data_IF_967301342998
#
_entry.id   IF_967301342998
#
_cell.length_a   1.000
_cell.length_b   1.000
_cell.length_c   1.000
_cell.angle_alpha   90.00
_cell.angle_beta   90.00
_cell.angle_gamma   90.00
#
_symmetry.space_group_name_H-M   'P 1'
#
loop_
_entity.id
_entity.type
_entity.pdbx_description
1 polymer ?
#
# COMPACT_ATOMS: atom_id res chain seq x y z
N UNK A 1 11.27 23.73 -14.02
CA UNK A 1 10.21 23.86 -14.65
C UNK A 1 10.96 23.04 -15.99
N UNK A 2 11.51 23.52 -16.87
CA UNK A 2 12.24 22.67 -17.85
C UNK A 2 12.61 21.28 -17.75
N UNK A 3 13.49 20.83 -16.68
CA UNK A 3 13.12 19.44 -16.49
C UNK A 3 12.18 18.81 -16.54
N UNK A 4 10.74 19.09 -15.82
CA UNK A 4 9.75 18.29 -15.35
C UNK A 4 9.36 18.57 -17.10
N UNK A 5 8.64 19.16 -17.88
CA UNK A 5 8.10 19.05 -18.65
C UNK A 5 9.15 18.09 -19.91
N UNK A 6 10.35 18.05 -19.67
CA UNK A 6 11.11 16.74 -20.54
C UNK A 6 10.65 15.92 -20.39
N UNK A 7 10.90 15.39 -18.77
CA UNK A 7 10.27 13.88 -18.55
C UNK A 7 8.82 13.40 -19.00
N UNK A 8 8.39 14.04 -18.67
CA UNK A 8 6.53 14.11 -19.25
C UNK A 8 6.49 13.65 -20.49
N UNK A 9 7.28 14.36 -21.65
CA UNK A 9 7.63 14.62 -23.13
C UNK A 9 8.26 12.88 -23.23
N UNK A 10 9.12 12.58 -22.61
CA UNK A 10 9.77 11.23 -22.78
C UNK A 10 8.59 10.27 -22.68
N UNK A 11 7.97 10.15 -21.41
CA UNK A 11 6.68 9.22 -21.09
C UNK A 11 5.66 9.24 -21.86
N UNK A 12 5.26 10.21 -22.34
CA UNK A 12 4.41 10.33 -24.04
C UNK A 12 4.98 9.35 -25.03
N UNK A 13 5.91 10.15 -25.53
CA UNK A 13 6.72 9.22 -26.76
C UNK A 13 6.69 7.95 -26.26
N UNK A 14 7.15 7.30 -25.29
CA UNK A 14 7.33 5.88 -24.94
C UNK A 14 5.91 5.39 -24.86
N UNK A 15 5.22 6.09 -24.19
CA UNK A 15 3.66 5.07 -24.39
C UNK A 15 2.97 5.36 -25.67
N UNK A 16 3.41 6.09 -26.76
CA UNK A 16 2.74 6.44 -28.29
C UNK A 16 3.92 5.18 -28.64
N UNK A 17 5.13 4.91 -29.04
CA UNK A 17 5.99 3.66 -29.15
C UNK A 17 5.18 2.65 -28.84
N UNK A 18 4.90 2.47 -27.30
CA UNK A 18 4.19 1.39 -26.96
C UNK A 18 2.99 0.87 -27.66
N UNK A 19 2.15 1.61 -27.11
CA UNK A 19 0.73 1.78 -28.46
C UNK A 19 0.79 0.75 -29.53
N UNK A 20 1.99 1.51 -30.84
CA UNK A 20 2.15 1.40 -31.95
C UNK A 20 2.93 0.03 -31.95
N UNK A 21 3.16 -0.53 -30.97
CA UNK A 21 3.97 -1.99 -30.98
C UNK A 21 3.25 -2.94 -30.73
N UNK A 22 1.67 -2.24 -29.67
CA UNK A 22 0.79 -3.60 -29.19
C UNK A 22 0.05 -4.00 -30.48
N UNK A 23 -0.02 -5.33 -30.47
CA UNK A 23 -1.54 -5.86 -31.90
C UNK A 23 -2.48 -4.97 -31.14
N UNK A 24 -3.83 -4.71 -31.97
CA UNK A 24 -4.94 -4.16 -31.99
C UNK A 24 -5.32 -4.75 -33.06
N UNK A 25 -7.39 -5.17 -32.90
CA UNK A 25 -8.00 -5.12 -33.94
C UNK A 25 -8.39 -4.00 -34.53
N UNK A 26 -8.87 -3.66 -35.88
CA UNK A 26 -9.69 -2.68 -36.15
C UNK A 26 -11.06 -2.57 -35.75
N UNK A 27 -11.26 -3.63 -35.91
CA UNK A 27 -13.51 -3.55 -35.17
C UNK A 27 -13.40 -5.19 -34.18
N UNK A 28 -14.52 -4.96 -33.58
CA UNK A 28 -15.15 -6.12 -32.73
C UNK A 28 -16.84 -5.40 -32.65
N UNK A 29 -17.32 -6.89 -32.61
CA UNK A 29 -18.75 -6.62 -32.47
C UNK A 29 -19.31 -6.17 -30.85
N UNK A 30 -20.30 -5.51 -30.42
CA UNK A 30 -20.50 -5.72 -29.20
C UNK A 30 -20.96 -6.86 -28.70
N UNK A 31 -20.72 -7.02 -27.48
CA UNK A 31 -20.92 -8.66 -26.70
C UNK A 31 -19.67 -9.83 -26.91
N UNK A 32 -18.46 -9.38 -27.81
CA UNK A 32 -17.73 -10.07 -28.35
C UNK A 32 -16.77 -10.08 -26.77
N UNK A 33 -16.42 -11.25 -26.64
CA UNK A 33 -15.51 -11.20 -25.24
C UNK A 33 -13.95 -10.93 -25.25
N UNK A 34 -13.41 -10.56 -24.36
CA UNK A 34 -11.94 -9.57 -24.43
C UNK A 34 -11.41 -10.64 -23.14
N UNK A 35 -10.28 -11.38 -23.97
CA UNK A 35 -9.46 -12.35 -22.80
C UNK A 35 -8.05 -11.80 -23.34
N UNK A 36 -7.68 -11.41 -24.45
CA UNK A 36 -6.29 -10.40 -23.91
C UNK A 36 -6.57 -8.87 -24.63
N UNK A 37 -5.58 -8.17 -24.56
CA UNK A 37 -5.31 -6.66 -24.80
C UNK A 37 -5.16 -6.30 -26.37
N UNK A 38 -4.76 -7.18 -27.21
CA UNK A 38 -4.84 -7.20 -28.49
C UNK A 38 -6.41 -7.74 -29.07
N UNK A 39 -7.07 -7.61 -28.50
CA UNK A 39 -8.87 -8.00 -29.22
C UNK A 39 -9.14 -5.99 -28.98
N UNK A 40 -8.29 -5.37 -28.69
CA UNK A 40 -8.69 -3.95 -28.47
C UNK A 40 -7.64 -3.28 -29.56
N UNK A 41 -9.22 -2.17 -29.59
CA UNK A 41 -8.40 -1.15 -30.95
C UNK A 41 -7.30 -0.31 -30.18
N UNK A 42 -6.59 0.27 -30.88
CA UNK A 42 -5.68 0.89 -31.00
C UNK A 42 -6.01 2.86 -29.71
N UNK A 43 -7.42 2.68 -30.24
CA UNK A 43 -8.23 3.89 -29.18
C UNK A 43 -9.12 3.47 -27.82
N UNK A 44 -8.97 2.12 -27.73
CA UNK A 44 -9.70 1.42 -26.49
C UNK A 44 -8.37 1.23 -25.05
N UNK A 45 -6.98 0.74 -26.19
CA UNK A 45 -5.75 0.82 -25.48
C UNK A 45 -5.56 1.86 -24.97
N UNK A 46 -5.14 3.17 -26.03
CA UNK A 46 -4.91 4.23 -25.09
C UNK A 46 -5.51 4.78 -23.66
N UNK A 47 -7.11 4.68 -24.12
CA UNK A 47 -7.86 4.29 -22.37
C UNK A 47 -7.36 3.74 -21.20
N UNK A 48 -5.99 3.02 -21.70
CA UNK A 48 -5.96 2.78 -20.01
C UNK A 48 -4.47 3.04 -20.30
N UNK A 49 -3.79 4.37 -21.02
CA UNK A 49 -2.18 4.40 -20.08
C UNK A 49 -2.46 4.96 -19.04
N UNK A 50 -3.63 5.98 -18.03
CA UNK A 50 -3.48 6.61 -17.14
C UNK A 50 -3.33 5.22 -15.88
N UNK A 51 -4.14 4.22 -16.12
CA UNK A 51 -3.80 2.47 -15.19
C UNK A 51 -2.61 2.14 -14.97
N UNK A 52 -2.16 1.60 -16.60
CA UNK A 52 -0.76 1.20 -16.71
C UNK A 52 0.57 2.52 -15.86
N UNK A 53 -0.04 3.64 -15.69
CA UNK A 53 1.63 4.45 -14.96
C UNK A 53 1.35 4.12 -14.28
N UNK A 54 -0.38 4.09 -13.19
CA UNK A 54 -0.52 4.01 -12.02
C UNK A 54 -0.09 2.97 -11.51
N UNK A 55 0.18 1.74 -12.33
CA UNK A 55 0.04 0.49 -12.07
C UNK A 55 1.71 0.82 -12.28
N UNK A 56 2.89 1.19 -13.13
CA UNK A 56 3.67 1.20 -12.75
C UNK A 56 4.61 1.87 -11.74
N UNK A 57 4.12 2.89 -11.52
CA UNK A 57 4.04 3.72 -9.81
C UNK A 57 4.05 3.40 -8.67
N UNK A 58 3.21 2.11 -8.58
CA UNK A 58 2.72 0.81 -7.58
C UNK A 58 4.44 -0.21 -7.55
N UNK A 59 4.34 -0.83 -8.90
CA UNK A 59 5.70 -1.41 -8.95
C UNK A 59 7.06 -1.11 -8.16
N UNK A 60 7.51 0.10 -9.31
CA UNK A 60 8.70 0.80 -9.23
C UNK A 60 8.63 1.82 -7.95
N UNK A 61 8.27 2.31 -7.19
CA UNK A 61 7.34 3.14 -6.22
C UNK A 61 7.61 4.63 -7.35
N UNK A 62 8.05 4.79 -8.15
CA UNK A 62 8.91 6.02 -9.10
C UNK A 62 7.55 6.89 -10.31
N UNK A 63 7.32 7.76 -9.81
CA UNK A 63 6.04 8.55 -10.40
C UNK A 63 6.76 9.01 -11.75
N UNK A 64 8.12 9.35 -12.01
CA UNK A 64 8.44 9.69 -13.11
C UNK A 64 9.49 8.37 -14.33
N UNK A 65 9.13 7.85 -13.58
CA UNK A 65 9.27 6.39 -14.22
C UNK A 65 9.36 6.34 -16.01
N UNK A 66 10.35 5.99 -17.03
CA UNK A 66 9.61 6.04 -18.28
C UNK A 66 9.10 4.65 -18.74
N UNK A 67 8.34 4.26 -18.90
CA UNK A 67 7.54 3.14 -19.07
C UNK A 67 8.12 2.25 -20.24
N UNK A 68 8.07 1.04 -19.78
CA UNK A 68 8.61 -0.11 -20.78
C UNK A 68 7.65 -1.03 -21.56
N UNK A 69 7.76 -1.43 -22.82
CA UNK A 69 7.14 -2.36 -23.11
C UNK A 69 6.81 -3.63 -22.08
N UNK A 70 7.68 -3.90 -21.58
CA UNK A 70 7.81 -4.51 -20.55
C UNK A 70 6.45 -4.65 -19.34
N UNK A 71 7.01 -3.39 -18.75
CA UNK A 71 5.78 -2.72 -17.43
C UNK A 71 4.30 -2.73 -18.45
N UNK A 72 3.58 -2.15 -19.50
CA UNK A 72 3.11 -2.62 -20.40
C UNK A 72 2.18 -3.93 -20.59
N UNK A 73 3.42 -4.86 -20.62
CA UNK A 73 2.43 -6.15 -20.90
C UNK A 73 2.81 -6.74 -19.44
N UNK A 74 3.40 -6.72 -18.30
CA UNK A 74 3.12 -6.58 -16.81
C UNK A 74 2.15 -6.44 -16.62
N UNK A 75 0.86 -5.19 -17.15
CA UNK A 75 0.18 -4.67 -16.46
C UNK A 75 -1.07 -5.61 -17.26
N UNK A 76 -1.23 -5.88 -18.40
CA UNK A 76 -2.11 -6.83 -19.22
C UNK A 76 -2.08 -7.92 -18.20
N UNK A 77 -0.95 -8.95 -18.35
CA UNK A 77 -1.27 -10.40 -17.57
C UNK A 77 -1.58 -9.86 -16.45
N UNK A 78 -1.52 -8.31 -15.54
CA UNK A 78 -2.32 -8.95 -14.04
C UNK A 78 -4.03 -8.50 -14.49
N UNK A 79 -4.20 -7.58 -15.60
CA UNK A 79 -5.61 -7.28 -15.55
C UNK A 79 -6.44 -8.97 -16.24
N UNK A 80 -5.47 -9.49 -17.32
CA UNK A 80 -6.42 -10.78 -17.44
C UNK A 80 -6.21 -11.95 -16.90
N UNK A 81 -5.31 -11.88 -15.73
CA UNK A 81 -5.05 -12.91 -14.74
C UNK A 81 -6.25 -13.53 -14.15
N UNK A 82 -6.40 -14.93 -15.07
CA UNK A 82 -7.36 -15.16 -14.50
C UNK A 82 -9.09 -15.07 -14.88
N UNK A 83 -9.24 -13.75 -15.34
CA UNK A 83 -10.02 -13.07 -15.62
C UNK A 83 -10.22 -12.62 -17.34
N UNK A 84 -11.73 -13.05 -17.74
CA UNK A 84 -12.26 -11.91 -18.61
C UNK A 84 -13.09 -11.76 -18.81
N UNK A 85 -13.91 -10.60 -19.62
CA UNK A 85 -15.00 -9.70 -19.64
C UNK A 85 -16.02 -10.91 -19.08
N UNK A 86 -16.31 -11.86 -19.12
CA UNK A 86 -17.28 -12.99 -18.57
C UNK A 86 -17.62 -13.21 -17.29
N UNK A 87 -16.39 -12.49 -17.06
CA UNK A 87 -16.07 -12.70 -14.96
C UNK A 87 -17.43 -12.13 -14.48
N UNK A 88 -18.04 -12.76 -13.47
CA UNK A 88 -18.84 -11.43 -12.41
C UNK A 88 -18.56 -10.06 -11.58
N UNK A 89 -17.39 -10.67 -10.83
CA UNK A 89 -16.71 -9.79 -10.32
C UNK A 89 -15.76 -8.65 -10.33
N UNK A 90 -16.33 -7.59 -10.60
CA UNK A 90 -15.90 -6.39 -11.30
C UNK A 90 -15.28 -5.15 -10.19
N UNK A 91 -15.88 -5.49 -8.83
CA UNK A 91 -16.19 -4.49 -8.17
C UNK A 91 -15.04 -4.16 -7.43
N UNK A 92 -14.66 -2.72 -7.46
CA UNK A 92 -13.53 -2.45 -6.42
C UNK A 92 -12.97 -2.78 -5.12
N UNK A 93 -12.42 -2.77 -4.26
CA UNK A 93 -11.73 -3.66 -2.95
C UNK A 93 -12.79 -2.94 -2.22
N UNK A 94 -13.12 -3.57 -1.15
CA UNK A 94 -14.41 -2.79 -0.23
C UNK A 94 -13.42 -2.49 0.53
N UNK A 95 -12.97 -0.90 0.70
CA UNK A 95 -12.55 -0.11 1.56
C UNK A 95 -10.87 -0.80 2.62
N UNK A 96 -10.20 0.29 2.57
CA UNK A 96 -8.46 -0.15 2.91
C UNK A 96 -9.10 -0.67 4.21
N UNK A 97 -8.74 -1.82 4.82
CA UNK A 97 -8.92 -2.51 5.93
C UNK A 97 -7.69 -2.11 7.06
N UNK A 98 -7.82 -1.14 8.42
CA UNK A 98 -7.17 -0.38 8.31
C UNK A 98 -6.47 -0.41 9.88
N UNK A 99 -6.96 -2.02 10.73
CA UNK A 99 -5.84 -2.13 11.91
C UNK A 99 -4.64 -3.40 10.75
N UNK A 100 -3.18 -3.14 11.76
CA UNK A 100 -2.42 -3.74 11.23
C UNK A 100 -1.64 -3.75 12.68
N UNK A 101 -2.84 -3.55 13.47
CA UNK A 101 -1.63 -3.50 15.44
C UNK A 101 -1.04 -4.65 15.62
N UNK A 102 -1.53 -5.68 14.88
CA UNK A 102 -1.89 -7.04 16.04
C UNK A 102 -0.55 -7.99 14.57
N UNK A 103 -0.86 -7.44 13.55
CA UNK A 103 0.34 -8.01 12.43
C UNK A 103 1.36 -7.30 12.70
N UNK A 104 2.11 -6.05 12.90
CA UNK A 104 3.18 -5.49 12.72
C UNK A 104 3.95 -5.58 14.12
N UNK A 105 3.62 -6.63 15.25
CA UNK A 105 4.24 -6.79 16.50
C UNK A 105 5.04 -7.54 16.32
N UNK A 106 6.25 -7.58 16.99
CA UNK A 106 7.67 -8.29 16.80
C UNK A 106 7.95 -8.37 18.55
N UNK A 107 8.54 -9.51 18.96
CA UNK A 107 8.52 -10.41 19.82
C UNK A 107 10.26 -9.26 20.12
N UNK A 108 10.10 -8.70 21.46
CA UNK A 108 11.43 -7.86 22.10
C UNK A 108 11.68 -8.50 22.96
N UNK A 109 10.89 -9.11 24.24
CA UNK A 109 11.28 -9.76 25.50
C UNK A 109 9.81 -10.74 26.47
N UNK A 110 10.69 -11.17 27.66
CA UNK A 110 9.13 -11.39 28.08
C UNK A 110 9.57 -10.71 29.74
N UNK A 111 8.16 -11.11 30.18
CA UNK A 111 7.83 -10.71 31.58
C UNK A 111 8.48 -10.92 32.67
N UNK A 112 9.03 -9.66 33.35
CA UNK A 112 9.70 -10.10 34.72
C UNK A 112 9.22 -10.63 35.88
N UNK A 113 7.84 -10.73 36.08
CA UNK A 113 7.02 -11.18 37.30
C UNK A 113 5.49 -11.34 36.35
N UNK A 114 4.65 -12.39 37.15
CA UNK A 114 3.13 -12.52 36.44
C UNK A 114 2.64 -10.84 36.89
N UNK A 115 2.13 -10.95 35.65
CA UNK A 115 1.14 -9.07 34.99
C UNK A 115 0.31 -8.89 36.52
N UNK A 116 0.14 -7.57 36.82
CA UNK A 116 -0.57 -7.94 38.15
C UNK A 116 -2.36 -8.13 37.52
N UNK A 117 -2.91 -8.32 38.52
CA UNK A 117 -4.51 -8.82 38.06
C UNK A 117 -4.78 -7.33 37.46
N UNK A 118 -6.20 -8.05 36.80
CA UNK A 118 -7.35 -6.23 36.56
C UNK A 118 -8.75 -6.78 36.12
N UNK A 119 -9.49 -6.19 35.76
CA UNK A 119 -10.73 -6.18 35.57
C UNK A 119 -11.08 -7.25 34.55
N UNK A 120 -10.38 -7.91 33.76
CA UNK A 120 -10.16 -8.73 32.56
C UNK A 120 -9.82 -10.17 33.27
N UNK A 121 -8.72 -9.74 34.09
CA UNK A 121 -8.32 -11.29 34.71
C UNK A 121 -7.95 -10.68 36.24
N UNK A 122 -9.19 -11.06 37.01
CA UNK A 122 -9.33 -10.68 38.43
C UNK A 122 -8.90 -11.98 39.45
N UNK A 123 -8.04 -12.98 38.68
CA UNK A 123 -7.83 -14.42 38.76
C UNK A 123 -6.21 -14.43 39.09
N UNK A 124 -6.06 -16.01 39.31
CA UNK A 124 -4.19 -16.40 38.62
C UNK A 124 -4.52 -15.78 37.09
N UNK A 125 -2.83 -15.64 36.84
CA UNK A 125 -3.12 -15.05 35.11
C UNK A 125 -2.66 -16.35 34.22
N UNK A 126 -2.79 -16.41 32.85
CA UNK A 126 -3.26 -16.97 32.12
C UNK A 126 -1.66 -17.13 31.61
N UNK A 127 -1.17 -18.32 31.27
CA UNK A 127 0.02 -19.04 30.56
C UNK A 127 0.76 -17.42 30.27
N UNK A 128 -0.08 -16.77 29.24
CA UNK A 128 0.72 -15.88 28.62
C UNK A 128 0.61 -14.44 29.39
N UNK A 129 0.58 -14.32 30.64
CA UNK A 129 0.35 -13.10 31.81
C UNK A 129 1.23 -13.91 32.59
N UNK A 130 1.93 -15.10 32.89
CA UNK A 130 3.15 -15.14 33.67
C UNK A 130 4.44 -15.25 33.49
N UNK A 131 4.51 -15.05 34.90
CA UNK A 131 6.76 -14.73 34.88
C UNK A 131 7.07 -15.04 33.49
N UNK A 132 8.40 -15.20 32.75
CA UNK A 132 8.82 -15.48 31.56
C UNK A 132 7.99 -15.74 30.23
N UNK A 133 6.75 -15.16 30.34
CA UNK A 133 5.72 -14.83 28.87
C UNK A 133 6.39 -13.98 28.23
N UNK A 134 6.10 -14.23 27.10
CA UNK A 134 6.67 -13.66 25.45
C UNK A 134 5.50 -12.34 25.55
N UNK A 135 6.63 -11.09 25.33
CA UNK A 135 5.91 -9.87 24.91
C UNK A 135 6.62 -8.92 23.78
N UNK A 136 5.95 -8.69 22.99
CA UNK A 136 5.75 -8.15 21.83
C UNK A 136 5.49 -6.24 22.07
N UNK A 137 6.38 -6.04 21.02
CA UNK A 137 6.37 -4.60 20.72
C UNK A 137 5.72 -4.12 19.31
N UNK A 138 4.79 -3.13 19.23
CA UNK A 138 4.08 -2.76 17.70
C UNK A 138 4.28 -1.66 17.40
N UNK A 139 3.97 -0.70 16.88
CA UNK A 139 3.87 0.65 16.65
C UNK A 139 2.86 1.08 15.85
N UNK A 140 2.32 2.11 16.18
CA UNK A 140 0.53 2.70 15.40
C UNK A 140 1.33 4.46 14.97
N UNK A 141 0.39 4.67 13.86
CA UNK A 141 0.40 6.43 14.02
C UNK A 141 -1.02 6.76 14.18
N UNK A 142 -1.13 6.91 15.16
CA UNK A 142 -2.84 8.22 15.40
C UNK A 142 -2.67 9.06 14.12
N UNK A 143 -4.12 9.01 14.17
CA UNK A 143 -4.67 9.82 12.88
C UNK A 143 -4.86 11.31 13.03
N UNK A 144 -4.57 11.70 14.96
CA UNK A 144 -4.87 13.50 15.21
C UNK A 144 -3.45 13.30 15.88
N UNK A 145 -2.74 12.87 16.37
CA UNK A 145 -1.32 12.89 16.61
C UNK A 145 -0.07 12.38 15.69
N UNK A 146 0.63 13.45 15.73
CA UNK A 146 2.41 13.52 14.73
C UNK A 146 3.69 12.65 14.99
N UNK A 147 2.64 11.81 16.15
CA UNK A 147 3.77 11.72 17.28
C UNK A 147 3.86 9.99 16.92
N UNK A 148 4.69 8.44 16.72
CA UNK A 148 4.41 7.56 17.06
C UNK A 148 3.82 6.73 18.55
N UNK A 149 2.98 6.14 18.49
CA UNK A 149 2.48 5.26 19.54
C UNK A 149 3.45 3.45 20.00
N UNK A 150 3.74 3.74 20.72
CA UNK A 150 4.84 2.18 21.03
C UNK A 150 3.19 1.08 22.03
N UNK A 151 3.35 0.18 21.13
CA UNK A 151 1.97 -0.84 21.23
C UNK A 151 3.06 -1.89 21.90
N UNK A 152 2.89 -1.96 23.20
CA UNK A 152 2.93 -3.44 24.36
C UNK A 152 1.81 -4.05 24.51
N UNK A 153 2.35 -5.49 23.85
CA UNK A 153 1.43 -6.78 24.12
C UNK A 153 2.10 -7.94 24.08
N UNK A 154 1.11 -8.99 24.70
CA UNK A 154 0.74 -10.27 25.30
C UNK A 154 1.02 -10.72 24.06
N UNK A 155 1.23 -12.30 23.78
CA UNK A 155 0.91 -13.24 22.48
C UNK A 155 -0.50 -13.45 22.31
N UNK A 156 -1.60 -12.52 22.75
CA UNK A 156 -2.89 -12.37 22.67
C UNK A 156 -3.41 -11.27 21.95
N UNK A 157 -2.21 -10.32 21.99
CA UNK A 157 -2.51 -8.91 21.46
C UNK A 157 -2.94 -8.12 22.68
N UNK A 158 -2.89 -8.39 23.65
CA UNK A 158 -3.47 -7.28 24.61
C UNK A 158 -2.58 -6.50 25.53
N UNK A 159 -3.01 -5.48 25.68
CA UNK A 159 -1.87 -4.40 26.04
C UNK A 159 -0.96 -4.88 27.26
N UNK A 160 0.30 -4.56 27.63
CA UNK A 160 1.13 -4.82 28.76
C UNK A 160 1.72 -3.72 29.32
N UNK A 161 1.94 -3.37 30.48
CA UNK A 161 3.19 -2.55 30.84
C UNK A 161 4.42 -2.46 30.58
N UNK A 162 5.36 -1.17 30.43
CA UNK A 162 6.48 -1.63 29.86
C UNK A 162 7.33 -1.76 30.79
N UNK A 163 7.47 -1.05 32.07
CA UNK A 163 7.95 -1.07 33.31
C UNK A 163 7.89 -2.88 33.92
N UNK A 164 7.63 -3.64 33.59
CA UNK A 164 7.25 -4.60 33.81
C UNK A 164 7.63 -5.92 32.62
N UNK A 165 8.82 -5.17 31.75
CA UNK A 165 8.85 -6.17 30.85
C UNK A 165 10.57 -6.14 30.66
N UNK A 166 11.04 -7.30 30.72
CA UNK A 166 12.86 -7.64 30.44
C UNK A 166 13.01 -7.77 29.08
N UNK A 167 14.02 -6.29 28.20
CA UNK A 167 13.61 -6.82 26.86
C UNK A 167 15.06 -7.51 26.72
N UNK A 168 14.93 -8.23 25.19
CA UNK A 168 15.89 -9.59 24.60
C UNK A 168 17.56 -8.40 24.37
N UNK A 169 17.07 -7.36 24.23
CA UNK A 169 18.35 -6.43 23.65
C UNK A 169 17.94 -5.16 23.88
N UNK A 170 18.66 -3.94 23.54
CA UNK A 170 18.57 -2.60 23.88
C UNK A 170 16.59 -1.57 23.51
N UNK A 171 16.52 -1.10 24.09
CA UNK A 171 15.47 -0.29 23.65
C UNK A 171 15.09 0.22 22.35
N UNK A 172 16.23 0.77 21.76
CA UNK A 172 17.05 1.33 20.45
C UNK A 172 16.42 0.35 19.50
N UNK A 173 17.04 -0.93 19.53
CA UNK A 173 17.11 -1.69 18.92
C UNK A 173 15.86 -2.63 18.85
N UNK A 174 14.76 -2.88 19.95
CA UNK A 174 13.53 -3.03 19.88
C UNK A 174 12.35 -2.10 18.79
N UNK A 175 12.83 -0.73 18.95
CA UNK A 175 12.24 0.11 18.39
C UNK A 175 12.17 0.08 16.95
N UNK A 176 13.55 -0.15 16.55
CA UNK A 176 14.01 0.10 14.96
C UNK A 176 13.39 -1.30 14.56
N UNK A 177 13.33 -2.56 15.19
CA UNK A 177 12.76 -3.39 14.60
C UNK A 177 11.58 -3.63 14.30
N UNK A 178 10.73 -2.71 15.40
CA UNK A 178 8.44 -2.80 15.05
C UNK A 178 8.72 -1.62 14.38
N UNK A 179 9.45 -0.70 14.06
CA UNK A 179 9.08 0.39 13.25
C UNK A 179 9.46 -0.62 11.74
N UNK A 180 10.78 -1.09 11.14
CA UNK A 180 10.84 -1.43 10.42
C UNK A 180 9.91 -2.71 9.94
N UNK A 181 9.17 -3.53 10.69
CA UNK A 181 8.19 -4.47 10.71
C UNK A 181 7.09 -3.89 10.27
N UNK A 182 6.44 -2.33 10.79
CA UNK A 182 5.17 -1.86 10.28
C UNK A 182 5.24 -1.47 9.22
N UNK A 183 6.46 -0.71 8.76
CA UNK A 183 6.97 0.11 7.22
C UNK A 183 6.62 -1.19 6.37
N UNK A 184 7.29 -2.34 6.56
CA UNK A 184 7.05 -3.08 5.45
C UNK A 184 5.59 -3.90 5.66
N UNK A 185 5.05 -4.12 6.25
CA UNK A 185 3.35 -4.47 6.73
C UNK A 185 2.66 -3.42 6.18
N UNK A 186 2.82 -2.55 6.25
CA UNK A 186 2.07 -1.25 5.61
C UNK A 186 2.29 -0.75 4.03
N UNK A 187 3.31 -1.32 3.75
CA UNK A 187 4.02 -0.89 2.28
C UNK A 187 3.61 -1.99 1.37
N UNK A 188 3.26 -3.35 1.79
CA UNK A 188 3.10 -4.20 1.13
C UNK A 188 1.11 -4.52 0.93
N UNK A 189 0.72 -3.78 2.20
CA UNK A 189 -0.71 -3.70 2.05
C UNK A 189 -1.22 -2.87 1.23
N UNK A 190 -0.54 -1.69 1.02
CA UNK A 190 -1.24 -0.64 0.57
C UNK A 190 -0.61 -0.67 -0.78
N UNK A 191 0.68 -1.24 -1.08
CA UNK A 191 0.77 -1.43 -2.51
C UNK A 191 0.11 -2.60 -3.17
N UNK A 192 -0.50 -3.24 -2.66
CA UNK A 192 -1.45 -4.49 -2.82
C UNK A 192 -3.04 -3.94 -2.89
N UNK A 193 -3.37 -3.19 -2.23
CA UNK A 193 -4.57 -2.34 -2.46
C UNK A 193 -5.00 -1.77 -3.48
N UNK A 194 -3.60 -0.61 -3.79
CA UNK A 194 -3.66 0.42 -4.91
C UNK A 194 -3.34 -1.06 -6.13
N UNK A 195 -2.72 -1.83 -6.13
CA UNK A 195 -3.10 -2.53 -7.69
C UNK A 195 -4.05 -3.26 -7.52
N UNK A 196 -5.01 -3.46 -6.94
CA UNK A 196 -6.65 -4.06 -6.77
C UNK A 196 -7.23 -2.74 -7.58
N UNK A 197 -7.32 -1.77 -6.69
CA UNK A 197 -8.14 -0.50 -7.41
C UNK A 197 -7.74 -0.30 -8.62
N UNK A 198 -6.51 -0.50 -9.26
CA UNK A 198 -6.16 -0.29 -10.80
C UNK A 198 -6.54 -1.22 -11.59
N UNK A 199 -6.47 -2.85 -11.56
CA UNK A 199 -6.60 -3.33 -12.10
C UNK A 199 -8.16 -3.72 -12.14
N UNK A 200 -9.02 -3.50 -10.70
CA UNK A 200 -10.76 -3.48 -11.12
C UNK A 200 -11.57 -2.37 -11.63
N UNK A 201 -10.57 -1.41 -11.99
CA UNK A 201 -11.17 -0.27 -12.82
C UNK A 201 -10.95 -0.70 -14.19
N UNK A 202 -9.90 -1.49 -14.54
CA UNK A 202 -9.21 -1.34 -15.45
C UNK A 202 -10.21 -2.72 -16.50
N UNK A 203 -10.76 -3.71 -15.40
CA UNK A 203 -11.27 -4.58 -15.63
C UNK A 203 -13.00 -4.01 -16.05
N UNK A 204 -13.25 -2.96 -15.39
CA UNK A 204 -14.58 -2.35 -15.44
C UNK A 204 -14.88 -1.37 -16.40
N UNK A 205 -13.93 -0.81 -17.36
CA UNK A 205 -13.38 -0.47 -18.22
C UNK A 205 -13.46 -1.53 -19.57
N UNK A 206 -12.95 -2.54 -19.54
CA UNK A 206 -13.18 -3.68 -20.01
C UNK A 206 -14.62 -4.22 -20.81
N UNK A 207 -15.20 -4.41 -19.41
CA UNK A 207 -16.43 -4.45 -19.65
C UNK A 207 -17.29 -3.88 -20.12
N UNK A 208 -17.13 -2.99 -20.07
CA UNK A 208 -17.97 -1.94 -20.78
C UNK A 208 -17.40 -1.47 -22.18
N UNK A 209 -16.41 -1.82 -22.50
CA UNK A 209 -15.88 -1.96 -24.19
C UNK A 209 -16.42 -3.20 -24.70
N UNK A 210 -16.30 -4.19 -24.07
CA UNK A 210 -16.65 -5.89 -24.16
C UNK A 210 -18.30 -5.71 -25.38
N UNK A 211 -19.26 -5.00 -24.09
CA UNK A 211 -20.66 -4.61 -24.35
C UNK A 211 -20.81 -3.77 -25.38
N UNK A 212 -19.90 -2.58 -25.82
CA UNK A 212 -20.67 -1.78 -26.81
C UNK A 212 -19.34 -2.50 -28.49
N UNK A 213 -18.81 -3.07 -28.17
CA UNK A 213 -18.00 -2.79 -29.48
C UNK A 213 -17.28 -2.10 -30.02
N UNK A 214 -16.58 -1.58 -30.62
CA UNK A 214 -15.57 -0.58 -31.61
C UNK A 214 -16.74 0.50 -32.70
N UNK A 215 -18.26 0.23 -32.18
CA UNK A 215 -18.88 0.56 -33.59
C UNK A 215 -19.03 2.63 -32.63
N UNK A 216 -18.53 2.47 -31.58
CA UNK A 216 -18.88 4.04 -31.01
C UNK A 216 -17.05 4.20 -30.56
N UNK A 217 -17.10 5.57 -30.29
CA UNK A 217 -15.90 6.21 -29.69
C UNK A 217 -16.12 5.83 -27.95
N UNK A 218 -14.76 5.17 -28.25
CA UNK A 218 -14.26 4.48 -26.63
C UNK A 218 -14.31 6.04 -25.49
N UNK A 219 -14.48 5.27 -24.58
CA UNK A 219 -15.22 6.56 -23.74
C UNK A 219 -14.62 5.77 -22.27
N UNK A 220 -14.15 6.76 -21.21
CA UNK A 220 -14.32 6.32 -19.87
C UNK A 220 -15.71 6.84 -19.41
N UNK A 221 -16.23 5.84 -18.62
CA UNK A 221 -17.40 6.29 -17.68
C UNK A 221 -17.16 6.83 -16.38
N UNK A 222 -18.49 7.47 -15.92
CA UNK A 222 -18.40 8.11 -14.69
C UNK A 222 -18.07 7.28 -13.72
N UNK A 223 -17.29 6.80 -12.91
CA UNK A 223 -17.02 5.98 -12.05
C UNK A 223 -15.81 5.00 -11.90
N UNK A 224 -15.38 5.07 -13.93
CA UNK A 224 -14.54 4.51 -14.29
C UNK A 224 -13.02 5.20 -14.43
N UNK A 225 -13.04 6.44 -13.62
CA UNK A 225 -11.65 7.33 -13.91
C UNK A 225 -10.22 6.44 -13.36
N UNK A 226 -9.23 6.70 -13.60
CA UNK A 226 -8.34 6.70 -12.58
C UNK A 226 -8.56 6.71 -11.29
N UNK A 227 -8.16 5.46 -10.24
CA UNK A 227 -8.15 5.41 -8.84
C UNK A 227 -7.59 6.32 -8.37
N UNK A 228 -7.25 7.33 -7.16
CA UNK A 228 -6.72 8.20 -6.57
C UNK A 228 -5.52 6.71 -5.53
N UNK A 229 -4.49 6.75 -5.77
CA UNK A 229 -3.55 5.70 -4.80
C UNK A 229 -3.54 5.89 -3.12
N UNK A 230 -3.69 5.50 -2.53
CA UNK A 230 -3.69 5.20 -0.94
C UNK A 230 -2.05 5.84 -0.86
N UNK A 231 -1.49 7.07 -0.22
CA UNK A 231 -0.56 6.65 0.16
C UNK A 231 0.28 6.37 1.24
N UNK A 232 1.29 5.30 1.15
CA UNK A 232 2.06 5.13 1.81
C UNK A 232 2.26 5.85 3.12
N UNK A 233 2.06 5.49 4.97
CA UNK A 233 2.51 6.31 5.33
C UNK A 233 3.73 5.45 6.40
N UNK A 234 4.67 5.90 6.57
CA UNK A 234 5.88 5.13 7.23
C UNK A 234 5.80 5.61 8.85
N UNK A 235 6.13 4.85 9.47
CA UNK A 235 6.47 5.15 10.90
C UNK A 235 8.13 5.50 11.01
N UNK A 236 8.92 4.57 10.16
CA UNK A 236 10.67 5.74 10.33
C UNK A 236 10.34 6.80 9.99
N UNK A 237 9.48 7.62 8.78
CA UNK A 237 10.14 9.11 8.52
C UNK A 237 8.69 9.53 9.80
N UNK A 238 8.06 9.04 10.66
CA UNK A 238 7.46 9.90 11.53
C UNK A 238 8.22 9.65 12.74
N UNK A 239 8.89 8.67 13.27
CA UNK A 239 10.43 8.52 14.34
C UNK A 239 11.24 9.65 14.07
N UNK A 240 11.72 9.72 12.56
CA UNK A 240 12.78 11.01 12.40
C UNK A 240 12.71 12.59 11.95
N UNK A 241 10.97 12.23 12.20
CA UNK A 241 10.36 14.10 12.53
C UNK A 241 10.78 14.03 13.82
N UNK A 242 10.17 13.15 14.55
CA UNK A 242 9.75 13.10 15.92
C UNK A 242 11.63 13.90 16.61
N UNK A 243 12.50 13.10 16.47
CA UNK A 243 13.99 12.99 16.87
C UNK A 243 14.44 14.47 16.40
N UNK A 244 13.88 14.78 14.95
CA UNK A 244 14.12 16.13 14.75
C UNK A 244 13.90 17.53 15.40
N UNK A 245 12.33 16.94 15.96
CA UNK A 245 11.66 17.90 16.36
C UNK A 245 12.45 17.56 17.87
N UNK A 246 12.65 16.91 18.64
CA UNK A 246 13.40 16.98 20.00
C UNK A 246 14.75 17.54 20.23
N UNK A 247 15.11 17.46 18.92
CA UNK A 247 16.96 18.11 19.20
C UNK A 247 16.58 19.23 18.90
N UNK A 248 15.92 19.72 17.75
CA UNK A 248 15.74 21.78 18.16
C UNK A 248 14.71 21.89 19.13
N UNK A 249 14.24 21.17 20.33
CA UNK A 249 13.99 21.52 21.04
C UNK A 249 14.64 21.65 22.45
N UNK A 250 16.06 20.94 22.52
CA UNK A 250 16.98 20.61 22.86
C UNK A 250 18.02 21.93 22.83
N UNK A 251 18.16 22.12 21.66
CA UNK A 251 18.76 23.27 21.50
C UNK A 251 17.96 24.48 21.90
N UNK A 252 16.89 24.85 21.86
CA UNK A 252 16.50 26.21 22.19
C UNK A 252 16.33 26.01 23.69
N UNK A 253 16.51 25.06 24.43
CA UNK A 253 16.52 24.86 25.75
C UNK A 253 17.90 25.40 26.53
N UNK A 254 19.15 25.14 25.68
CA UNK A 254 20.34 24.69 25.90
C UNK A 254 20.96 26.32 25.67
N UNK A 255 20.34 27.03 24.31
CA UNK A 255 20.54 28.64 24.05
C UNK A 255 19.81 29.46 25.50
N UNK A 256 18.44 28.82 26.14
CA UNK A 256 18.31 29.51 26.47
C UNK A 256 18.62 29.46 28.32
N UNK A 257 19.83 28.79 28.46
CA UNK A 257 20.16 28.29 29.57
C UNK A 257 21.76 28.98 29.61
N UNK A 258 22.05 30.06 28.48
CA UNK A 258 23.33 30.21 28.18
C UNK A 258 22.86 32.31 27.85
#
# INVERSE_FOLDING_TARGET
MAQNNHAREQVELAMASILIRTPSVISRLPDDIINSEEMLSTRELSMFIDLSRLENQVEHRDADLVPTISDWRRFWRLVFRRWNTTHPDNESPASFVGDLSSETAVKVGTLMFNHPPNKAYPGPQPKWRQEGADVFLGVSIPQWQGWLDLLWKDSKGKPVKPSIVKLDMELCECLDLAIARYDRCVQDRVEKYNEDCIIATARRRLVHFAKTGTGREPRILSGDEAPVLMPVVLAGDRADKMANTFANLKDLRDQRAN
#
